data_IF_556479787636
#
_entry.id   IF_556479787636
#
_cell.length_a   1.000
_cell.length_b   1.000
_cell.length_c   1.000
_cell.angle_alpha   90.00
_cell.angle_beta   90.00
_cell.angle_gamma   90.00
#
_symmetry.space_group_name_H-M   'P 1'
#
loop_
_entity.id
_entity.type
_entity.pdbx_description
1 polymer ?
#
# COMPACT_ATOMS: atom_id res chain seq x y z
N UNK A 1 -7.83 -0.62 13.93
CA UNK A 1 -8.38 0.00 13.08
C UNK A 1 -8.92 -1.53 11.53
N UNK A 2 -10.10 -1.51 11.11
CA UNK A 2 -10.13 -2.18 9.86
C UNK A 2 -9.93 -1.53 8.85
N UNK A 3 -9.37 -2.40 7.71
CA UNK A 3 -9.36 -2.35 5.93
C UNK A 3 -9.92 -2.69 5.35
N UNK A 4 -10.25 -1.99 4.46
CA UNK A 4 -11.37 -2.25 3.22
C UNK A 4 -10.53 -1.92 1.97
N UNK A 5 -10.74 -3.20 1.29
CA UNK A 5 -10.19 -2.87 -0.35
C UNK A 5 -10.89 -1.41 -1.37
N UNK A 6 -10.28 -0.65 -2.01
CA UNK A 6 -11.00 0.27 -3.07
C UNK A 6 -12.18 0.01 -3.66
N UNK A 7 -12.19 -1.40 -4.07
CA UNK A 7 -13.29 -1.93 -4.78
C UNK A 7 -14.53 -2.20 -3.96
N UNK A 8 -14.47 -1.81 -2.85
CA UNK A 8 -15.45 -2.23 -2.25
C UNK A 8 -16.18 -0.47 -1.55
N UNK A 9 -15.33 0.11 -1.87
CA UNK A 9 -16.05 1.26 -1.22
C UNK A 9 -17.89 1.55 -1.55
N UNK A 10 -18.17 1.41 -2.66
CA UNK A 10 -19.33 1.20 -3.00
C UNK A 10 -20.35 0.74 -1.85
N UNK A 11 -19.74 0.11 -0.91
CA UNK A 11 -20.81 -0.96 0.18
C UNK A 11 -20.32 0.34 1.42
N UNK A 12 -21.62 0.31 2.11
CA UNK A 12 -21.35 1.22 3.44
C UNK A 12 -20.23 0.50 4.51
N UNK A 13 -19.64 1.43 4.66
CA UNK A 13 -18.41 1.26 5.32
C UNK A 13 -18.14 2.48 6.97
N UNK A 14 -17.38 2.61 7.68
CA UNK A 14 -17.55 3.26 8.92
C UNK A 14 -16.27 4.01 8.90
N UNK A 15 -16.78 5.07 9.34
CA UNK A 15 -15.52 6.58 9.10
C UNK A 15 -14.34 5.98 10.23
N UNK A 16 -14.42 4.86 10.90
CA UNK A 16 -12.81 4.44 11.72
C UNK A 16 -12.32 3.61 10.82
N UNK A 17 -13.01 2.38 10.00
CA UNK A 17 -12.04 2.37 8.79
C UNK A 17 -11.07 2.81 7.98
N UNK A 18 -10.02 2.32 7.51
CA UNK A 18 -9.24 2.49 6.57
C UNK A 18 -9.31 1.69 5.10
N UNK A 19 -9.30 2.24 4.22
CA UNK A 19 -9.21 2.43 2.42
C UNK A 19 -7.80 2.14 2.11
N UNK A 20 -7.38 0.95 1.72
CA UNK A 20 -6.15 0.58 1.47
C UNK A 20 -6.41 0.03 -0.54
N UNK A 21 -5.29 0.64 -0.92
CA UNK A 21 -4.72 0.47 -2.47
C UNK A 21 -4.63 -0.78 -3.32
N UNK A 22 -4.16 -2.13 -2.28
CA UNK A 22 -4.48 -3.46 -3.01
C UNK A 22 -5.14 -4.01 -3.51
N UNK A 23 -5.32 -3.29 -4.73
CA UNK A 23 -5.94 -4.12 -6.00
C UNK A 23 -5.50 -3.67 -6.99
N UNK A 24 -5.77 -4.19 -7.95
CA UNK A 24 -4.88 -4.28 -9.92
C UNK A 24 -4.89 -2.57 -10.05
N UNK A 25 -3.87 -2.98 -10.79
CA UNK A 25 -3.25 -1.37 -11.61
C UNK A 25 -4.43 -1.00 -12.15
N UNK A 26 -5.31 -0.99 -13.12
CA UNK A 26 -5.95 -1.26 -13.96
C UNK A 26 -7.52 -0.42 -13.46
N UNK A 27 -7.67 -0.58 -12.07
CA UNK A 27 -8.83 -0.17 -11.45
C UNK A 27 -8.32 1.33 -10.62
N UNK A 28 -7.08 0.89 -10.21
CA UNK A 28 -6.19 2.50 -9.60
C UNK A 28 -6.16 3.44 -10.94
N UNK A 29 -6.08 2.93 -12.23
CA UNK A 29 -5.88 4.41 -13.64
C UNK A 29 -7.22 5.48 -13.41
N UNK A 30 -8.09 4.89 -13.06
CA UNK A 30 -9.25 5.34 -12.80
C UNK A 30 -9.62 6.46 -11.55
N UNK A 31 -8.39 6.52 -10.72
CA UNK A 31 -8.02 7.53 -9.63
C UNK A 31 -6.96 8.98 -10.01
N UNK A 32 -6.44 8.05 -11.36
CA UNK A 32 -5.45 9.32 -11.94
C UNK A 32 -6.15 9.76 -12.90
N UNK A 33 -6.90 9.02 -14.06
CA UNK A 33 -8.17 9.78 -15.08
C UNK A 33 -8.71 10.88 -14.32
N UNK A 34 -9.24 10.19 -13.27
CA UNK A 34 -11.10 11.58 -12.40
C UNK A 34 -10.03 11.40 -11.44
N UNK A 35 -9.18 11.95 -11.06
CA UNK A 35 -8.74 12.74 -9.32
C UNK A 35 -10.19 13.01 -8.49
N UNK A 36 -10.73 13.79 -8.87
CA UNK A 36 -12.00 14.59 -8.28
C UNK A 36 -12.99 13.51 -7.66
N UNK A 37 -13.41 12.61 -8.74
CA UNK A 37 -14.30 11.23 -8.48
C UNK A 37 -14.57 10.74 -7.25
N UNK A 38 -13.42 10.45 -6.70
CA UNK A 38 -13.54 9.82 -5.38
C UNK A 38 -13.36 10.35 -4.11
N UNK A 39 -13.07 11.92 -4.27
CA UNK A 39 -12.55 12.40 -3.24
C UNK A 39 -13.68 12.34 -2.09
N UNK A 40 -14.89 12.53 -2.49
CA UNK A 40 -16.47 12.90 -0.86
C UNK A 40 -16.48 11.47 -0.66
N UNK A 41 -16.21 10.10 -1.50
CA UNK A 41 -15.85 8.70 -0.59
C UNK A 41 -14.74 8.54 0.23
N UNK A 42 -13.96 8.73 -0.21
CA UNK A 42 -12.50 8.91 0.41
C UNK A 42 -12.17 9.62 1.78
N UNK A 43 -13.20 10.70 1.62
CA UNK A 43 -13.38 12.11 3.16
C UNK A 43 -13.71 10.80 4.17
N UNK A 44 -14.89 10.03 3.69
CA UNK A 44 -15.47 10.07 4.84
C UNK A 44 -14.31 8.79 5.57
N UNK A 45 -13.49 8.03 4.98
CA UNK A 45 -13.02 6.80 5.90
C UNK A 45 -11.76 7.57 6.71
N UNK A 46 -11.75 6.89 7.97
CA UNK A 46 -10.14 6.86 8.82
C UNK A 46 -9.28 7.79 8.40
N UNK A 47 -8.43 7.04 7.49
CA UNK A 47 -7.42 7.05 6.53
C UNK A 47 -7.47 6.38 5.65
N UNK A 48 -6.51 7.01 4.76
CA UNK A 48 -6.46 5.90 2.91
C UNK A 48 -5.18 5.94 2.58
N UNK A 49 -4.98 4.24 2.05
CA UNK A 49 -3.60 4.53 1.68
C UNK A 49 -3.03 5.05 0.58
N UNK A 50 -2.02 5.39 0.05
CA UNK A 50 -1.70 6.36 -0.96
C UNK A 50 -1.98 5.16 -2.36
N UNK A 51 -2.25 5.78 -3.57
CA UNK A 51 -2.25 4.69 -4.87
C UNK A 51 -1.22 3.72 -5.00
N UNK A 52 -0.83 2.50 -4.99
CA UNK A 52 0.73 2.06 -5.06
C UNK A 52 0.23 1.36 -6.58
N UNK A 53 0.99 1.93 -7.59
CA UNK A 53 1.15 1.47 -9.09
C UNK A 53 2.27 0.43 -8.73
N UNK A 54 1.79 -0.64 -9.28
CA UNK A 54 2.82 -1.79 -9.50
C UNK A 54 4.24 -0.98 -10.43
N UNK A 55 5.35 -1.43 -9.46
CA UNK A 55 6.69 -1.23 -10.01
C UNK A 55 7.43 -2.82 -10.10
N UNK A 56 7.55 -2.81 -11.32
CA UNK A 56 8.54 -4.18 -11.40
C UNK A 56 10.00 -4.19 -12.16
N UNK A 57 10.60 -5.46 -11.82
CA UNK A 57 12.02 -5.28 -12.39
C UNK A 57 12.16 -4.90 -13.94
N UNK A 58 11.32 -5.92 -14.45
CA UNK A 58 11.62 -5.88 -16.13
C UNK A 58 10.89 -4.51 -16.60
N UNK A 59 10.01 -3.41 -16.10
CA UNK A 59 9.37 -2.57 -16.62
C UNK A 59 10.69 -1.56 -16.96
N UNK A 60 10.31 -1.01 -18.16
CA UNK A 60 11.56 0.56 -18.02
C UNK A 60 11.48 1.33 -17.04
N UNK A 61 12.39 1.85 -16.41
CA UNK A 61 12.52 2.71 -15.35
C UNK A 61 12.11 3.52 -15.37
N UNK A 62 11.73 4.51 -16.17
CA UNK A 62 10.95 6.03 -16.51
C UNK A 62 9.56 5.21 -16.44
N UNK A 63 9.05 4.43 -16.78
CA UNK A 63 7.53 3.96 -16.56
C UNK A 63 7.25 3.49 -14.99
N UNK A 64 8.57 3.09 -14.17
CA UNK A 64 8.43 3.11 -12.26
C UNK A 64 8.54 4.51 -12.31
N UNK A 65 9.41 5.24 -12.65
CA UNK A 65 9.28 6.88 -11.95
C UNK A 65 8.49 7.29 -12.48
N UNK A 66 7.39 7.13 -13.68
CA UNK A 66 6.02 7.45 -13.63
C UNK A 66 4.91 6.97 -12.67
N UNK A 67 5.23 6.17 -12.30
CA UNK A 67 4.16 5.07 -11.24
C UNK A 67 4.40 5.19 -9.90
N UNK A 68 5.51 5.93 -9.51
CA UNK A 68 6.27 6.43 -8.55
C UNK A 68 5.37 8.26 -8.23
N UNK A 69 5.86 8.74 -9.03
CA UNK A 69 5.12 10.08 -9.66
C UNK A 69 3.81 10.53 -9.45
N UNK A 70 2.80 9.42 -10.32
CA UNK A 70 1.47 9.59 -10.25
C UNK A 70 0.72 9.05 -8.51
N UNK A 71 1.55 8.05 -7.68
CA UNK A 71 1.47 7.84 -6.54
C UNK A 71 1.21 9.14 -5.78
N UNK A 72 2.65 9.36 -5.49
CA UNK A 72 2.49 11.29 -4.97
C UNK A 72 1.89 12.23 -5.12
N UNK A 73 1.72 12.39 -6.65
CA UNK A 73 0.80 13.66 -6.82
C UNK A 73 -0.44 13.03 -6.02
N UNK A 74 -1.52 11.77 -6.18
CA UNK A 74 -2.74 11.42 -5.81
C UNK A 74 -2.66 11.82 -4.23
N UNK A 75 -1.82 10.99 -3.74
CA UNK A 75 -1.43 11.52 -2.24
C UNK A 75 -1.84 12.79 -1.63
N UNK A 76 -0.79 13.76 -2.27
CA UNK A 76 -0.96 15.00 -2.08
C UNK A 76 -2.17 15.94 -2.62
N UNK A 77 -2.67 15.23 -3.76
CA UNK A 77 -4.21 15.82 -3.91
C UNK A 77 -4.81 15.65 -2.88
N UNK A 78 -4.97 14.25 -2.56
CA UNK A 78 -6.23 14.09 -1.45
C UNK A 78 -5.73 14.68 0.27
N UNK A 79 -4.22 14.91 -0.24
CA UNK A 79 -4.17 15.30 1.33
C UNK A 79 -4.63 16.80 1.40
N UNK A 80 -5.06 17.23 -0.02
CA UNK A 80 -5.06 19.20 -0.26
C UNK A 80 -6.67 19.22 0.14
N UNK A 81 -7.48 18.20 0.08
CA UNK A 81 -8.81 17.69 0.55
C UNK A 81 -8.92 17.20 1.88
N UNK A 82 -8.39 17.32 2.88
CA UNK A 82 -7.92 16.83 4.10
C UNK A 82 -8.43 15.54 4.15
N UNK A 83 -8.27 14.97 3.17
CA UNK A 83 -7.77 13.07 3.00
C UNK A 83 -6.67 13.32 4.09
N UNK A 84 -6.74 12.15 4.96
CA UNK A 84 -5.91 11.58 5.89
C UNK A 84 -4.78 10.54 5.19
N UNK A 85 -3.75 10.53 4.43
CA UNK A 85 -3.65 9.56 3.48
C UNK A 85 -2.12 8.98 4.23
N UNK A 86 -1.88 7.73 4.04
CA UNK A 86 -0.96 6.99 4.91
C UNK A 86 -0.10 6.31 3.50
N UNK A 87 1.06 6.54 3.46
CA UNK A 87 1.96 6.38 2.34
C UNK A 87 2.08 4.92 2.08
N UNK A 88 1.88 4.26 1.26
CA UNK A 88 2.56 2.78 0.62
C UNK A 88 3.62 2.56 0.34
N UNK A 89 4.64 2.48 0.68
CA UNK A 89 5.97 2.33 0.24
C UNK A 89 6.37 0.90 -0.49
N UNK A 90 6.73 1.14 -1.72
CA UNK A 90 6.96 0.16 -2.78
C UNK A 90 8.12 0.48 -3.23
N UNK A 91 8.73 -1.22 -3.94
CA UNK A 91 10.15 -1.10 -4.18
C UNK A 91 10.63 -2.15 -5.45
N UNK A 92 10.67 -2.49 -6.59
CA UNK A 92 11.22 -3.11 -7.27
C UNK A 92 12.45 -3.83 -7.40
N UNK A 93 13.51 -3.34 -7.54
CA UNK A 93 14.89 -3.86 -7.04
C UNK A 93 16.13 -2.80 -6.09
N UNK A 94 17.12 -3.47 -6.03
CA UNK A 94 18.25 -2.34 -5.31
C UNK A 94 18.07 -0.72 -6.11
N UNK A 95 18.32 -1.43 -7.82
CA UNK A 95 18.13 0.44 -8.42
C UNK A 95 17.18 1.17 -8.39
N UNK A 96 15.71 0.93 -7.84
CA UNK A 96 14.49 1.51 -7.04
C UNK A 96 15.24 1.91 -5.72
N UNK A 97 16.33 2.02 -5.34
CA UNK A 97 16.03 2.84 -4.14
C UNK A 97 16.85 3.62 -3.99
N UNK A 98 17.17 4.06 -5.54
CA UNK A 98 17.83 5.91 -5.58
C UNK A 98 16.75 7.09 -5.72
N UNK A 99 15.84 6.39 -5.96
CA UNK A 99 14.41 7.30 -6.16
C UNK A 99 12.93 6.57 -4.89
N UNK A 100 12.47 5.41 -4.83
CA UNK A 100 11.61 5.13 -4.57
C UNK A 100 11.19 5.28 -2.67
N UNK A 101 12.40 6.16 -2.34
CA UNK A 101 11.56 6.52 -0.73
C UNK A 101 12.03 8.00 -1.01
N UNK A 102 12.10 8.37 -2.03
CA UNK A 102 11.77 9.73 -2.46
C UNK A 102 10.24 10.31 -2.38
N UNK A 103 10.80 11.91 -1.39
CA UNK A 103 9.01 12.53 -1.23
C UNK A 103 8.01 11.30 -0.35
N UNK A 104 8.99 10.42 0.11
CA UNK A 104 7.82 9.76 1.50
C UNK A 104 8.47 10.54 2.72
N UNK A 105 7.18 10.45 3.52
CA UNK A 105 7.39 10.99 5.07
C UNK A 105 8.42 10.41 5.72
N UNK A 106 9.48 10.71 6.10
CA UNK A 106 10.28 10.81 7.46
C UNK A 106 9.22 10.39 9.00
N UNK A 107 9.58 10.06 9.82
CA UNK A 107 9.09 9.56 11.10
C UNK A 107 7.48 9.55 11.11
N UNK A 108 6.88 9.15 9.92
CA UNK A 108 5.68 8.75 9.85
C UNK A 108 4.84 7.23 9.76
N UNK A 109 3.89 7.10 10.09
CA UNK A 109 3.24 5.76 9.71
C UNK A 109 3.29 5.25 8.37
N UNK A 110 3.44 4.35 7.72
CA UNK A 110 3.85 3.52 7.00
C UNK A 110 3.18 2.15 6.53
N UNK A 111 2.87 2.07 4.81
CA UNK A 111 2.01 1.09 4.47
C UNK A 111 3.34 0.16 3.72
N UNK A 112 3.18 -1.49 3.94
CA UNK A 112 4.06 -2.09 3.08
C UNK A 112 3.68 -3.49 2.70
N UNK A 113 3.36 -4.06 1.58
CA UNK A 113 2.82 -5.48 1.13
C UNK A 113 3.69 -6.38 0.93
N UNK A 114 3.43 -7.32 1.73
CA UNK A 114 4.16 -8.59 1.40
C UNK A 114 3.82 -9.98 0.77
N UNK A 115 2.21 -8.94 0.11
CA UNK A 115 1.88 -9.90 -0.82
C UNK A 115 2.63 -10.79 -1.95
N UNK A 116 2.96 -11.98 -2.41
CA UNK A 116 3.73 -12.19 -3.67
C UNK A 116 4.99 -12.70 -3.45
N UNK A 117 5.80 -12.11 -2.37
CA UNK A 117 7.00 -11.29 -2.37
C UNK A 117 7.40 -12.49 -1.71
N UNK A 118 6.94 -13.64 -1.29
CA UNK A 118 7.22 -14.70 -0.54
C UNK A 118 7.32 -15.89 -0.58
N UNK A 119 7.36 -16.70 -2.37
CA UNK A 119 7.04 -17.32 -2.59
C UNK A 119 8.38 -18.27 -2.89
N UNK A 120 9.78 -17.40 -3.24
CA UNK A 120 10.91 -17.95 -3.40
C UNK A 120 11.55 -17.03 -3.34
N UNK A 121 13.20 -18.05 -2.76
CA UNK A 121 14.45 -17.05 -1.46
C UNK A 121 14.47 -16.00 -1.97
N UNK A 122 14.58 -15.46 -3.33
CA UNK A 122 14.72 -13.90 -3.90
C UNK A 122 14.29 -13.11 -3.90
N UNK A 123 12.95 -12.92 -4.22
CA UNK A 123 11.74 -12.33 -3.76
C UNK A 123 12.00 -11.97 -2.42
N UNK A 124 11.92 -13.21 -1.48
CA UNK A 124 11.84 -12.89 -0.04
C UNK A 124 13.10 -11.66 0.70
N UNK A 125 14.49 -12.42 -0.42
CA UNK A 125 15.59 -11.07 0.06
C UNK A 125 15.21 -10.03 -0.43
N UNK A 126 14.87 -9.70 -1.87
CA UNK A 126 14.34 -8.75 -1.74
C UNK A 126 13.43 -7.49 -1.75
N UNK A 127 12.40 -8.37 -0.52
CA UNK A 127 11.09 -7.67 -0.02
C UNK A 127 12.32 -6.91 1.27
N UNK A 128 13.05 -7.97 1.17
CA UNK A 128 13.81 -7.55 3.29
C UNK A 128 15.04 -6.60 2.86
N UNK A 129 15.67 -6.82 1.73
CA UNK A 129 16.35 -5.14 1.03
C UNK A 129 15.43 -4.05 1.32
N UNK A 130 14.67 -3.53 0.94
CA UNK A 130 13.93 -3.20 1.04
C UNK A 130 13.29 -2.41 1.59
N UNK A 131 12.78 -3.05 2.37
CA UNK A 131 12.41 -3.51 4.14
C UNK A 131 13.25 -2.61 5.21
N UNK A 132 14.39 -2.93 4.89
CA UNK A 132 15.44 -2.59 5.65
C UNK A 132 16.01 -1.00 5.29
N UNK A 133 16.09 -0.97 4.24
CA UNK A 133 16.08 0.64 2.98
C UNK A 133 15.11 1.35 3.93
N UNK A 134 13.89 0.98 3.85
CA UNK A 134 12.77 1.89 4.21
C UNK A 134 13.20 1.89 5.74
N UNK A 135 13.36 0.96 6.26
CA UNK A 135 13.52 1.31 7.66
C UNK A 135 14.77 2.74 7.98
N UNK A 136 15.83 2.66 7.58
CA UNK A 136 17.15 3.44 7.47
C UNK A 136 16.59 4.65 7.17
N UNK A 137 16.04 4.80 5.88
CA UNK A 137 15.96 6.24 5.22
C UNK A 137 14.79 6.77 6.00
N UNK A 138 13.46 6.00 6.04
CA UNK A 138 12.18 7.37 6.34
C UNK A 138 11.54 6.81 7.94
N UNK A 139 12.45 5.64 9.00
CA UNK A 139 12.56 6.00 10.36
C UNK A 139 11.15 5.95 10.87
N UNK A 140 10.24 4.72 10.39
CA UNK A 140 8.65 4.82 10.31
C UNK A 140 8.57 5.04 11.64
N UNK A 141 7.34 5.51 12.44
CA UNK A 141 6.62 5.59 13.73
C UNK A 141 5.80 4.14 13.66
N UNK A 142 5.27 3.78 12.93
CA UNK A 142 4.31 2.37 12.96
C UNK A 142 4.59 2.03 11.38
N UNK A 143 4.24 0.36 11.03
CA UNK A 143 4.34 0.36 9.95
C UNK A 143 3.21 -0.92 9.49
N UNK A 144 2.16 -0.27 8.81
CA UNK A 144 1.27 -1.40 8.56
C UNK A 144 1.14 -2.63 7.40
N UNK A 145 1.37 -3.60 7.54
CA UNK A 145 1.87 -4.44 6.89
C UNK A 145 0.84 -5.22 6.42
N UNK A 146 0.90 -5.46 5.40
CA UNK A 146 -0.23 -6.28 4.11
C UNK A 146 0.44 -7.27 3.62
N UNK A 147 -0.97 -8.41 4.05
CA UNK A 147 0.35 -9.84 3.85
C UNK A 147 0.88 -10.33 5.15
N UNK A 148 1.51 -11.56 5.14
CA UNK A 148 1.89 -12.89 5.91
C UNK A 148 3.21 -11.80 6.05
N UNK A 149 3.17 -11.49 7.81
CA UNK A 149 4.74 -10.66 8.24
C UNK A 149 5.63 -12.10 7.64
N UNK A 150 6.92 -11.27 7.18
CA UNK A 150 8.08 -12.32 7.17
C UNK A 150 8.68 -12.27 8.54
N UNK A 151 9.11 -13.39 8.55
CA UNK A 151 10.13 -13.32 10.59
C UNK A 151 11.55 -12.10 10.59
N UNK A 152 12.06 -11.88 9.71
CA UNK A 152 12.35 -11.03 9.67
C UNK A 152 12.60 -9.58 9.61
N UNK A 153 11.18 -9.29 9.50
CA UNK A 153 10.65 -8.35 9.42
C UNK A 153 10.41 -7.72 10.76
N UNK A 154 11.68 -6.62 11.25
CA UNK A 154 11.78 -5.99 12.54
C UNK A 154 10.48 -4.45 12.90
N UNK A 155 11.07 -3.75 14.14
CA UNK A 155 10.24 -2.24 13.73
C UNK A 155 8.81 -3.16 14.97
N UNK A 156 7.55 -1.71 14.60
CA UNK A 156 6.56 -1.36 15.23
C UNK A 156 5.53 -1.79 14.36
N UNK A 157 5.25 -3.29 13.77
CA UNK A 157 4.42 -3.37 12.98
C UNK A 157 3.03 -3.76 13.11
N UNK A 158 1.95 -3.28 13.00
CA UNK A 158 0.85 -3.73 12.64
C UNK A 158 0.26 -4.61 11.22
N UNK A 159 -0.03 -5.85 11.96
CA UNK A 159 -0.36 -6.74 10.50
C UNK A 159 -1.93 -6.27 10.26
N UNK A 160 -2.08 -6.00 8.92
CA UNK A 160 -3.34 -5.88 8.05
C UNK A 160 -3.87 -7.34 7.37
N UNK A 161 -4.89 -7.68 7.92
CA UNK A 161 -4.83 -9.10 7.29
C UNK A 161 -5.69 -8.84 6.07
N UNK A 162 -4.74 -9.71 4.96
CA UNK A 162 -5.98 -9.63 3.30
C UNK A 162 -7.19 -9.95 3.60
N UNK A 163 -7.92 -9.38 2.72
CA UNK A 163 -9.37 -9.95 2.38
C UNK A 163 -9.33 -11.10 2.10
N UNK A 164 -8.76 -12.07 1.29
CA UNK A 164 -8.51 -13.14 1.14
C UNK A 164 -9.11 -14.20 2.08
N UNK A 165 -8.42 -13.89 2.83
CA UNK A 165 -8.38 -14.83 4.85
C UNK A 165 -9.54 -14.48 5.11
N UNK A 166 -10.50 -13.69 4.90
CA UNK A 166 -11.88 -13.95 5.26
C UNK A 166 -12.84 -14.49 4.40
N UNK A 167 -12.37 -14.60 3.01
CA UNK A 167 -13.06 -15.28 2.49
C UNK A 167 -12.95 -16.81 2.38
N UNK A 168 -11.65 -17.25 3.17
CA UNK A 168 -11.61 -18.44 3.88
C UNK A 168 -11.57 -18.74 4.57
N UNK A 169 -12.09 -18.32 5.58
CA UNK A 169 -12.39 -18.09 6.79
C UNK A 169 -13.89 -18.43 6.59
N UNK A 170 -14.77 -17.42 5.93
CA UNK A 170 -16.26 -17.71 5.50
C UNK A 170 -16.37 -18.94 4.92
N UNK A 171 -15.61 -20.00 3.84
CA UNK A 171 -15.74 -20.82 3.20
C UNK A 171 -15.70 -22.10 4.51
N UNK A 172 -14.59 -21.96 4.98
CA UNK A 172 -14.65 -22.87 5.77
C UNK A 172 -16.00 -22.61 6.99
N UNK A 173 -16.72 -21.86 7.55
CA UNK A 173 -17.58 -21.81 8.34
C UNK A 173 -19.20 -22.20 7.96
N UNK A 174 -19.09 -22.44 6.43
CA UNK A 174 -20.33 -23.17 5.88
C UNK A 174 -20.05 -24.66 5.56
N UNK A 175 -19.18 -25.13 5.71
CA UNK A 175 -18.39 -26.46 6.15
C UNK A 175 -18.95 -27.35 7.35
N UNK A 176 -19.71 -26.57 8.06
CA UNK A 176 -20.40 -27.13 9.29
C UNK A 176 -21.33 -27.77 9.56
#
# INVERSE_FOLDING_TARGET
>A
MEWIPFNDISKPFKATQGIHMFVDDYRMKRLWAQPDRYLAILELAGCVASPDFSIYQDTPEALNIYCHYMKHWLAAYWQSYGIKVIPTICWGSKKTFSWCFDGEPTNAPVIVSSVGTQKNPESAKAFLDGYNTMLERLSPTVILLYGKKPKECTGNIVEIAPFYDSVVRRRKNVSV
#
